data_IF_684489483084
#
_entry.id   IF_684489483084
#
_cell.length_a   1.000
_cell.length_b   1.000
_cell.length_c   1.000
_cell.angle_alpha   90.00
_cell.angle_beta   90.00
_cell.angle_gamma   90.00
#
_symmetry.space_group_name_H-M   'P 1'
#
loop_
_entity.id
_entity.type
_entity.pdbx_description
1 polymer ?
#
# COMPACT_ATOMS: atom_id res chain seq x y z
N UNK A 1 16.84 18.96 17.29
CA UNK A 1 16.15 19.29 15.95
C UNK A 1 14.41 18.26 15.63
N UNK A 2 13.53 18.46 15.95
CA UNK A 2 12.79 18.01 15.77
C UNK A 2 11.90 17.85 13.99
N UNK A 3 11.60 17.32 12.85
CA UNK A 3 11.23 17.36 11.81
C UNK A 3 10.01 16.79 11.84
N UNK A 4 8.58 17.37 11.70
CA UNK A 4 7.61 16.72 11.40
C UNK A 4 7.24 16.21 9.52
N UNK A 5 7.26 15.08 9.62
CA UNK A 5 7.44 14.32 8.07
C UNK A 5 6.04 14.30 7.69
N UNK A 6 5.35 14.84 6.89
CA UNK A 6 4.20 14.43 6.48
C UNK A 6 4.17 13.38 5.29
N UNK A 7 2.79 12.69 5.36
CA UNK A 7 3.03 11.02 4.19
C UNK A 7 1.52 11.60 3.74
N UNK A 8 1.49 11.25 3.00
CA UNK A 8 0.10 11.41 1.86
C UNK A 8 -0.24 10.27 1.06
N UNK A 9 -0.76 9.38 1.23
CA UNK A 9 -0.45 7.61 0.63
C UNK A 9 -1.95 7.47 -0.22
N UNK A 10 -1.68 7.60 -1.43
CA UNK A 10 -3.22 7.03 -2.48
C UNK A 10 -2.55 5.37 -2.87
N UNK A 11 -3.98 4.99 -2.72
CA UNK A 11 -3.64 3.45 -3.39
C UNK A 11 -4.61 3.57 -4.19
N UNK A 12 -4.34 3.37 -5.73
CA UNK A 12 -5.11 2.96 -7.05
C UNK A 12 -5.72 1.75 -6.72
N UNK A 13 -6.59 1.05 -6.90
CA UNK A 13 -6.89 -0.62 -6.64
C UNK A 13 -7.00 -0.93 -8.46
N UNK A 14 -6.26 -1.62 -8.86
CA UNK A 14 -6.48 -2.39 -10.34
C UNK A 14 -6.97 -3.83 -10.25
N UNK A 15 -7.90 -4.20 -11.19
CA UNK A 15 -8.31 -5.17 -11.54
C UNK A 15 -7.73 -6.40 -11.66
N UNK A 16 -6.67 -6.01 -12.63
CA UNK A 16 -5.60 -6.81 -12.91
C UNK A 16 -4.26 -6.35 -12.15
N UNK A 17 -3.13 -7.80 -11.83
CA UNK A 17 -2.10 -7.79 -11.40
C UNK A 17 -1.21 -6.90 -12.42
N UNK A 18 0.08 -6.33 -11.57
CA UNK A 18 1.16 -5.83 -12.50
C UNK A 18 1.42 -6.54 -12.91
N UNK A 19 2.45 -5.89 -13.95
CA UNK A 19 3.27 -6.46 -15.16
C UNK A 19 4.40 -7.61 -14.55
N UNK A 20 4.91 -8.93 -14.52
CA UNK A 20 5.63 -9.72 -13.65
C UNK A 20 5.06 -10.21 -12.30
N UNK A 21 3.57 -10.02 -12.13
CA UNK A 21 2.87 -10.66 -11.10
C UNK A 21 2.42 -12.29 -11.53
N UNK A 22 3.19 -13.52 -10.73
CA UNK A 22 2.12 -14.81 -11.55
C UNK A 22 1.28 -15.18 -10.43
N UNK A 23 0.75 -14.27 -9.34
CA UNK A 23 0.04 -14.93 -8.41
C UNK A 23 -1.36 -15.13 -9.09
N UNK A 24 -1.94 -16.63 -8.82
CA UNK A 24 -2.86 -17.00 -9.51
C UNK A 24 -3.88 -16.88 -8.55
N UNK A 25 -4.00 -16.37 -7.67
CA UNK A 25 -5.17 -15.83 -6.80
C UNK A 25 -5.00 -13.96 -6.22
N UNK A 26 -5.05 -13.96 -7.09
CA UNK A 26 -5.59 -12.21 -8.00
C UNK A 26 -6.80 -12.35 -7.90
N UNK A 27 -7.32 -10.84 -6.92
CA UNK A 27 -8.93 -11.32 -6.96
C UNK A 27 -9.25 -11.70 -5.56
N UNK A 28 -9.05 -12.60 -4.96
CA UNK A 28 -9.45 -13.49 -3.89
C UNK A 28 -8.79 -13.03 -2.80
N UNK A 29 -7.19 -13.72 -2.55
CA UNK A 29 -6.30 -13.48 -1.57
C UNK A 29 -5.26 -12.98 -1.72
N UNK A 30 -4.90 -12.34 -3.15
CA UNK A 30 -3.95 -11.41 -3.01
C UNK A 30 -4.89 -10.16 -3.58
N UNK A 31 -3.99 -8.66 -3.85
CA UNK A 31 -4.43 -7.68 -4.70
C UNK A 31 -3.85 -6.59 -4.45
N UNK A 32 -4.19 -5.62 -5.16
CA UNK A 32 -2.82 -4.34 -5.57
C UNK A 32 -3.23 -3.22 -6.64
N UNK A 33 -2.30 -2.77 -6.94
CA UNK A 33 -2.26 -1.77 -8.16
C UNK A 33 -1.26 -0.42 -7.73
N UNK A 34 -1.55 0.25 -7.72
CA UNK A 34 -0.68 1.51 -7.79
C UNK A 34 -0.24 2.71 -6.68
N UNK A 35 0.65 2.62 -6.05
CA UNK A 35 1.07 3.51 -5.52
C UNK A 35 1.65 4.98 -5.57
N UNK A 36 1.44 5.90 -4.59
CA UNK A 36 1.69 7.06 -5.08
C UNK A 36 1.50 8.02 -3.38
N UNK A 37 2.81 8.25 -3.38
CA UNK A 37 2.78 8.96 -2.23
C UNK A 37 3.42 10.66 -2.30
N UNK A 38 2.87 11.55 -1.72
CA UNK A 38 4.29 12.88 -1.20
C UNK A 38 4.47 12.85 -0.06
N UNK A 39 5.63 13.11 0.18
CA UNK A 39 6.53 13.19 1.37
C UNK A 39 6.86 14.82 1.57
N UNK A 40 6.65 15.30 2.33
CA UNK A 40 6.64 16.96 3.29
C UNK A 40 6.89 17.06 4.61
N UNK A 41 7.95 17.78 4.48
CA UNK A 41 9.13 18.39 5.56
C UNK A 41 10.45 17.80 5.55
N UNK A 42 10.94 16.94 4.62
CA UNK A 42 11.87 16.26 4.80
C UNK A 42 12.88 17.49 4.07
N UNK A 43 12.17 17.91 2.62
CA UNK A 43 12.77 19.06 1.98
C UNK A 43 12.26 20.09 1.50
N UNK A 44 12.71 20.89 1.39
CA UNK A 44 12.17 22.48 0.78
C UNK A 44 11.41 22.79 -0.24
N UNK A 45 11.08 21.08 -1.06
CA UNK A 45 10.33 20.52 -2.29
C UNK A 45 9.72 19.48 -1.60
N UNK A 46 8.12 19.27 -2.21
CA UNK A 46 7.80 17.95 -2.08
C UNK A 46 8.33 17.00 -2.72
N UNK A 47 8.75 15.55 -1.67
CA UNK A 47 8.89 14.59 -3.05
C UNK A 47 7.45 13.58 -3.56
N UNK A 48 7.70 13.11 -4.45
CA UNK A 48 6.85 12.51 -4.67
C UNK A 48 7.24 11.25 -5.10
N UNK A 49 6.58 9.95 -4.78
CA UNK A 49 6.90 8.39 -4.99
C UNK A 49 5.94 7.63 -5.86
N UNK A 50 6.42 6.99 -6.67
CA UNK A 50 5.24 5.95 -7.15
C UNK A 50 5.76 4.73 -7.34
N UNK A 51 5.07 3.97 -7.72
CA UNK A 51 5.16 2.05 -7.73
C UNK A 51 3.87 1.21 -7.23
N UNK A 52 4.52 0.04 -7.55
CA UNK A 52 3.35 -1.08 -7.43
C UNK A 52 3.04 -1.09 -5.79
N UNK A 53 2.22 -1.65 -5.12
CA UNK A 53 1.66 -2.10 -3.74
C UNK A 53 1.41 -3.17 -4.15
N UNK A 54 1.17 -4.80 -3.13
CA UNK A 54 -0.04 -5.77 -3.05
C UNK A 54 -0.10 -5.82 -1.49
N UNK A 55 -1.67 -6.38 -1.25
CA UNK A 55 -2.06 -6.54 -0.15
C UNK A 55 -2.22 -8.20 -0.61
N UNK A 56 -2.03 -8.85 0.75
CA UNK A 56 -2.31 -10.38 0.51
C UNK A 56 -2.86 -10.69 1.80
N UNK A 57 -3.92 -11.61 2.09
CA UNK A 57 -4.71 -11.95 3.16
C UNK A 57 -3.98 -12.94 3.69
N UNK A 58 -3.76 -12.65 5.19
CA UNK A 58 -2.90 -13.58 5.81
C UNK A 58 -3.44 -15.00 6.31
N UNK A 59 -4.82 -14.08 6.64
CA UNK A 59 -5.93 -15.14 7.24
C UNK A 59 -7.36 -14.43 7.09
N UNK A 60 -8.14 -15.59 7.05
CA UNK A 60 -9.47 -15.30 6.91
C UNK A 60 -10.28 -15.04 8.27
N UNK A 61 -9.65 -14.90 9.47
CA UNK A 61 -10.56 -14.45 10.72
C UNK A 61 -9.86 -13.38 11.10
N UNK A 62 -11.06 -12.88 11.02
CA UNK A 62 -11.39 -10.76 11.22
C UNK A 62 -10.81 -10.38 12.19
N UNK A 63 -10.83 -11.37 13.19
CA UNK A 63 -9.79 -10.70 14.33
C UNK A 63 -9.44 -11.99 15.26
N UNK A 64 -7.81 -11.77 15.38
CA UNK A 64 -7.16 -12.58 15.84
C UNK A 64 -6.89 -11.81 17.98
N UNK A 65 -7.38 -12.34 18.55
CA UNK A 65 -7.05 -12.24 20.54
C UNK A 65 -8.36 -10.74 20.62
N UNK A 66 -9.93 -11.38 20.02
CA UNK A 66 -10.99 -10.38 20.74
C UNK A 66 -11.18 -10.75 22.29
N UNK A 67 -10.28 -9.50 23.32
CA UNK A 67 -10.58 -9.20 24.73
C UNK A 67 -11.96 -9.35 25.07
N UNK A 68 -12.52 -10.89 25.27
CA UNK A 68 -13.88 -10.75 26.09
C UNK A 68 -13.60 -10.94 27.51
#
# INVERSE_FOLDING_TARGET
>A
QTYTIGRNIRLTFEPDPPEGYTDHTWGTTSLGGQYRETLEGVHRKDIYVEGTFELRMISQISKLNDEN
#
